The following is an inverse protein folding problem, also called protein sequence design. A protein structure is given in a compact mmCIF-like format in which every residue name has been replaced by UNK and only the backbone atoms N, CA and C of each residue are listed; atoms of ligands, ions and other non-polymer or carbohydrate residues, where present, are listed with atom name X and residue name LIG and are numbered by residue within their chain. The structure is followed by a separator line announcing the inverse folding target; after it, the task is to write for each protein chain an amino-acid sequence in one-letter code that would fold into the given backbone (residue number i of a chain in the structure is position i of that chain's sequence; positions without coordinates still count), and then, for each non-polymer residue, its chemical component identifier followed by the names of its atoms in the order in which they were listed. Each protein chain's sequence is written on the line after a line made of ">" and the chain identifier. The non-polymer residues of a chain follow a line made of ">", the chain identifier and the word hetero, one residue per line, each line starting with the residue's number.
data_IF_567680835593
#
_entry.id   IF_567680835593
#
_cell.length_a   1.000
_cell.length_b   1.000
_cell.length_c   1.000
_cell.angle_alpha   90.00
_cell.angle_beta   90.00
_cell.angle_gamma   90.00
#
_symmetry.space_group_name_H-M   'P 1'
#
loop_
_entity.id
_entity.type
_entity.pdbx_description
1 polymer ?
#
# COMPACT_ATOMS: atom_id res chain seq x y z
N UNK A 1 -9.11 48.31 -21.70
CA UNK A 1 -8.44 47.30 -21.27
C UNK A 1 -7.88 47.56 -20.26
N UNK A 2 -8.69 46.79 -19.38
CA UNK A 2 -7.90 47.20 -17.48
C UNK A 2 -9.27 45.87 -16.94
N UNK A 3 -8.99 45.29 -16.30
CA UNK A 3 -9.32 44.51 -15.22
C UNK A 3 -8.78 42.48 -15.76
N UNK A 4 -7.56 42.76 -15.76
CA UNK A 4 -6.81 41.62 -14.91
C UNK A 4 -6.16 41.84 -14.06
N UNK A 5 -6.96 42.17 -12.83
CA UNK A 5 -6.70 41.84 -11.78
C UNK A 5 -7.76 40.25 -11.05
N UNK A 6 -6.63 39.48 -11.78
CA UNK A 6 -7.04 37.68 -11.31
C UNK A 6 -7.22 37.92 -9.69
N UNK A 7 -8.52 37.38 -9.58
CA UNK A 7 -9.03 37.80 -7.90
C UNK A 7 -8.04 37.04 -7.02
N UNK A 8 -7.17 37.74 -6.10
CA UNK A 8 -6.17 37.35 -5.29
C UNK A 8 -6.40 36.75 -4.51
N UNK A 9 -5.59 35.17 -4.49
CA UNK A 9 -6.54 34.16 -3.51
C UNK A 9 -6.40 34.70 -1.90
N UNK A 10 -7.70 34.24 -1.49
CA UNK A 10 -7.83 35.13 -0.33
C UNK A 10 -7.09 34.20 0.72
N UNK A 11 -6.96 34.78 1.75
CA UNK A 11 -5.81 33.80 3.18
C UNK A 11 -6.49 32.60 3.23
N UNK A 12 -7.89 32.07 2.99
CA UNK A 12 -8.43 30.65 3.08
C UNK A 12 -7.58 29.92 2.42
N UNK A 13 -7.80 30.23 1.43
CA UNK A 13 -7.49 29.50 0.22
C UNK A 13 -5.44 29.22 0.08
N UNK A 14 -4.76 30.79 0.11
CA UNK A 14 -3.67 30.49 0.34
C UNK A 14 -3.23 29.12 1.23
N UNK A 15 -3.91 29.59 2.91
CA UNK A 15 -3.54 28.73 4.01
C UNK A 15 -3.66 26.71 3.59
N UNK A 16 -5.09 26.62 2.76
CA UNK A 16 -5.57 25.70 2.01
C UNK A 16 -4.33 25.07 1.28
N UNK A 17 -3.75 25.66 0.54
CA UNK A 17 -3.09 25.26 -0.75
C UNK A 17 -1.77 25.18 -0.01
N UNK A 18 -1.51 26.09 0.71
CA UNK A 18 -0.36 25.62 1.94
C UNK A 18 -0.12 24.54 2.73
N UNK A 19 -1.26 24.14 3.18
CA UNK A 19 -1.54 22.76 4.22
C UNK A 19 -1.04 21.71 3.59
N UNK A 20 -2.22 21.68 2.08
CA UNK A 20 -1.77 20.64 1.30
C UNK A 20 -0.43 20.48 0.35
N UNK A 21 0.69 21.36 0.28
CA UNK A 21 1.62 21.45 -0.29
C UNK A 21 2.88 20.47 1.00
N UNK A 22 2.39 20.80 2.03
CA UNK A 22 3.17 19.97 3.75
C UNK A 22 2.95 18.04 2.93
N UNK A 23 2.00 18.05 1.71
CA UNK A 23 2.13 16.23 1.56
C UNK A 23 3.22 15.94 0.66
N UNK A 24 3.84 17.24 0.11
CA UNK A 24 5.61 16.60 -0.81
C UNK A 24 6.26 16.69 0.08
N UNK A 25 7.00 15.78 -0.27
CA UNK A 25 8.68 15.32 0.72
C UNK A 25 8.98 16.19 0.24
N UNK A 26 9.66 16.41 -0.86
CA UNK A 26 10.48 17.65 -1.46
C UNK A 26 10.10 18.69 -1.03
N UNK A 27 8.87 19.16 -0.88
CA UNK A 27 8.82 20.82 -0.41
C UNK A 27 9.17 20.64 0.50
N UNK A 28 8.81 20.06 2.01
CA UNK A 28 9.66 19.91 3.15
C UNK A 28 10.82 19.82 3.24
N UNK A 29 11.72 19.15 2.37
CA UNK A 29 13.13 18.96 2.24
C UNK A 29 13.65 20.43 2.11
N UNK A 30 13.23 20.97 1.36
CA UNK A 30 13.40 22.25 0.87
C UNK A 30 13.08 23.33 1.93
N UNK A 31 11.89 22.99 2.80
CA UNK A 31 12.00 24.40 3.89
C UNK A 31 12.90 23.50 4.95
N UNK A 32 13.20 22.52 5.47
CA UNK A 32 14.27 21.96 6.67
C UNK A 32 15.57 22.90 5.72
N UNK A 33 15.69 22.65 4.41
CA UNK A 33 17.10 23.55 3.96
C UNK A 33 17.44 25.22 4.31
N UNK A 34 16.07 25.61 4.41
CA UNK A 34 16.10 26.98 4.23
C UNK A 34 15.86 27.53 5.75
N UNK A 35 15.93 26.07 6.91
CA UNK A 35 15.92 26.37 8.17
C UNK A 35 14.89 26.75 8.78
N UNK A 36 13.40 27.30 8.20
CA UNK A 36 12.31 27.46 8.62
C UNK A 36 11.61 26.29 9.63
N UNK A 37 12.01 25.17 9.50
CA UNK A 37 11.54 24.07 10.62
C UNK A 37 12.31 24.40 12.25
N UNK A 38 13.33 25.86 12.48
CA UNK A 38 13.72 25.87 13.30
C UNK A 38 13.09 27.14 14.13
N UNK A 39 12.43 28.16 13.41
CA UNK A 39 12.10 29.07 13.54
C UNK A 39 10.68 28.94 14.51
N UNK A 40 10.63 29.49 15.66
CA UNK A 40 9.53 29.51 16.74
C UNK A 40 8.65 30.23 16.07
N UNK A 41 8.62 31.02 15.13
CA UNK A 41 7.64 31.58 14.18
C UNK A 41 6.81 31.01 13.09
N UNK A 42 7.70 29.90 12.99
CA UNK A 42 6.89 29.22 11.33
C UNK A 42 5.84 28.08 12.61
N UNK A 43 7.10 27.76 13.45
CA UNK A 43 6.63 26.37 14.43
C UNK A 43 5.33 27.10 15.12
N UNK A 44 4.80 28.33 15.41
CA UNK A 44 3.93 28.69 15.93
C UNK A 44 2.43 28.99 14.91
N UNK A 45 3.27 29.18 13.96
CA UNK A 45 1.82 29.22 12.35
C UNK A 45 1.56 27.50 12.50
N UNK A 46 2.24 26.51 12.33
CA UNK A 46 1.81 25.32 11.96
C UNK A 46 1.22 24.96 13.38
N UNK A 47 1.32 25.55 14.45
CA UNK A 47 0.07 25.42 15.67
C UNK A 47 -1.06 25.86 15.45
N UNK A 48 -0.98 27.50 14.82
CA UNK A 48 -2.05 27.66 14.30
C UNK A 48 -3.30 26.85 13.09
N UNK A 49 -2.38 26.63 12.13
CA UNK A 49 -2.62 25.29 11.15
C UNK A 49 -3.63 24.26 11.57
N UNK A 50 -3.05 24.13 12.69
CA UNK A 50 -3.96 22.40 13.76
C UNK A 50 -5.52 22.28 13.35
N UNK A 51 -6.58 23.77 13.28
CA UNK A 51 -7.70 23.97 13.29
C UNK A 51 -8.12 23.38 11.94
N UNK A 52 -7.19 23.03 10.65
CA UNK A 52 -7.66 22.04 10.02
C UNK A 52 -7.80 20.75 9.76
N UNK A 53 -7.43 20.26 11.15
CA UNK A 53 -8.05 18.67 11.59
C UNK A 53 -9.65 18.76 11.99
N UNK A 54 -10.11 20.10 11.74
CA UNK A 54 -11.68 19.96 12.43
C UNK A 54 -12.46 19.03 11.51
N UNK A 55 -13.11 18.60 11.14
CA UNK A 55 -14.30 18.06 10.41
C UNK A 55 -15.15 18.84 9.66
N UNK A 56 -15.01 20.22 10.33
CA UNK A 56 -15.62 21.34 9.31
C UNK A 56 -14.36 22.04 8.36
N UNK A 57 -13.22 21.74 8.29
CA UNK A 57 -12.51 21.78 7.93
C UNK A 57 -11.67 21.02 7.14
N UNK A 58 -11.94 19.83 7.26
CA UNK A 58 -10.98 18.67 6.87
C UNK A 58 -11.72 18.24 5.31
N UNK A 59 -12.80 18.46 5.61
CA UNK A 59 -13.71 18.03 4.24
C UNK A 59 -13.15 18.98 2.60
N UNK A 60 -12.42 20.11 2.88
CA UNK A 60 -12.02 20.58 2.13
C UNK A 60 -10.43 20.02 1.26
N UNK A 61 -9.81 19.16 1.84
CA UNK A 61 -8.72 18.74 2.04
C UNK A 61 -8.61 17.51 0.73
N UNK A 62 -7.75 17.55 -0.42
CA UNK A 62 -7.40 16.37 -1.13
C UNK A 62 -6.72 15.51 -1.19
N UNK A 63 -5.99 15.83 -0.14
CA UNK A 63 -4.50 14.96 0.26
C UNK A 63 -4.82 14.87 1.39
N UNK A 64 -4.98 13.35 1.67
CA UNK A 64 -5.35 13.13 3.43
C UNK A 64 -3.84 13.23 4.04
N UNK A 65 -2.67 13.05 3.87
CA UNK A 65 -1.26 12.64 3.95
C UNK A 65 -0.39 13.97 4.31
N UNK A 66 -1.63 15.49 3.99
CA UNK A 66 -1.12 16.88 4.45
C UNK A 66 -1.01 16.80 6.01
N UNK A 67 -2.34 16.02 6.79
CA UNK A 67 -2.92 16.59 8.04
C UNK A 67 -1.56 15.23 9.06
N UNK A 68 -1.07 13.93 8.63
CA UNK A 68 -0.29 13.14 8.73
C UNK A 68 1.17 13.85 9.08
N UNK A 69 1.57 14.98 7.75
CA UNK A 69 2.80 15.10 8.19
C UNK A 69 3.01 16.54 9.03
N UNK A 70 1.58 17.24 9.33
CA UNK A 70 1.62 18.32 9.91
C UNK A 70 1.50 18.07 11.24
N UNK A 71 1.17 16.80 11.56
CA UNK A 71 1.81 15.75 12.97
C UNK A 71 2.89 15.70 13.81
N UNK A 72 3.20 15.26 12.29
CA UNK A 72 5.20 14.41 12.57
C UNK A 72 5.65 15.94 12.62
N UNK A 73 5.38 16.94 11.86
CA UNK A 73 6.57 18.50 12.09
C UNK A 73 6.61 19.11 13.63
N UNK A 74 5.58 18.12 14.13
CA UNK A 74 5.63 19.41 15.56
C UNK A 74 6.81 18.67 16.18
N UNK A 75 7.52 17.22 15.89
CA UNK A 75 8.37 16.87 16.37
C UNK A 75 9.78 16.79 16.09
N UNK A 76 10.56 17.54 16.82
CA UNK A 76 11.61 17.87 16.79
C UNK A 76 12.91 16.81 15.72
N UNK A 77 12.66 15.65 16.44
CA UNK A 77 13.72 14.63 15.80
C UNK A 77 12.74 14.20 14.71
N UNK A 78 11.65 14.61 14.23
CA UNK A 78 11.13 14.45 12.92
C UNK A 78 11.62 15.40 11.36
N UNK A 79 11.95 16.58 12.38
CA UNK A 79 12.37 17.99 11.51
C UNK A 79 13.78 17.71 11.23
N UNK A 80 14.56 16.91 12.47
CA UNK A 80 16.03 16.84 12.07
C UNK A 80 16.13 15.42 10.67
N UNK A 81 15.15 14.79 10.78
CA UNK A 81 15.09 13.44 9.95
C UNK A 81 14.78 13.52 8.29
N UNK A 82 13.93 15.34 8.26
CA UNK A 82 13.83 15.66 6.89
C UNK A 82 15.11 16.14 6.19
N UNK A 83 15.96 16.40 6.64
CA UNK A 83 17.25 17.04 6.33
C UNK A 83 17.81 15.65 5.78
N UNK A 84 18.02 14.66 6.15
CA UNK A 84 18.42 13.56 5.52
C UNK A 84 17.58 13.19 4.24
N UNK A 85 18.63 13.26 2.84
CA UNK A 85 17.62 13.07 1.93
C UNK A 85 17.21 11.42 1.62
N UNK A 86 18.15 10.66 2.01
CA UNK A 86 17.68 8.90 2.72
C UNK A 86 16.27 8.91 3.26
N UNK A 87 16.49 9.82 3.88
CA UNK A 87 14.67 9.52 5.24
C UNK A 87 13.50 9.89 4.08
N UNK A 88 14.13 10.92 3.28
CA UNK A 88 12.40 11.54 2.53
C UNK A 88 12.70 10.85 1.51
N UNK A 89 13.28 10.07 1.11
CA UNK A 89 13.53 9.18 -0.32
C UNK A 89 12.24 8.05 0.17
N UNK A 90 12.62 7.59 1.48
CA UNK A 90 12.05 6.62 2.37
C UNK A 90 10.54 7.08 2.41
N UNK A 91 10.30 8.08 3.30
CA UNK A 91 9.13 8.89 3.55
C UNK A 91 8.24 8.45 2.13
N UNK A 92 8.87 9.29 1.16
CA UNK A 92 8.21 9.41 -0.23
C UNK A 92 7.93 7.87 -0.84
N UNK A 93 8.55 6.58 -1.11
CA UNK A 93 8.08 5.57 -1.36
C UNK A 93 7.34 4.75 -0.69
N UNK A 94 7.51 4.97 0.95
CA UNK A 94 6.27 4.63 1.99
C UNK A 94 5.06 5.53 1.32
N UNK A 95 5.01 6.87 0.90
CA UNK A 95 3.84 6.80 0.89
C UNK A 95 3.14 7.11 -0.76
N UNK A 96 4.09 6.65 -1.29
CA UNK A 96 3.84 6.20 -3.06
C UNK A 96 3.46 5.18 -2.47
N UNK A 97 3.77 3.80 -2.22
CA UNK A 97 3.58 2.85 -2.31
C UNK A 97 1.74 2.52 -2.10
N UNK A 98 1.14 3.27 -0.93
CA UNK A 98 -0.11 3.15 -1.05
C UNK A 98 -0.89 3.30 -2.44
N UNK A 99 0.03 4.19 -3.02
CA UNK A 99 -0.95 4.40 -4.51
C UNK A 99 -0.85 3.31 -5.45
N UNK A 100 0.50 2.48 -5.33
CA UNK A 100 0.64 1.50 -6.39
C UNK A 100 -0.37 0.17 -5.85
N UNK A 101 -1.67 -0.04 -4.87
CA UNK A 101 -2.23 -1.16 -4.58
C UNK A 101 -3.21 -1.38 -5.36
N UNK A 102 -3.74 -0.20 -6.54
CA UNK A 102 -4.56 -0.94 -7.13
C UNK A 102 -4.05 -1.24 -8.86
N UNK A 103 -3.18 -1.03 -9.07
CA UNK A 103 -2.44 -1.60 -10.10
C UNK A 103 -2.40 -2.64 -10.38
N UNK A 104 -1.63 -3.91 -9.53
CA UNK A 104 -1.59 -5.22 -9.46
C UNK A 104 -2.76 -6.10 -8.95
N UNK A 105 -4.00 -5.93 -9.26
CA UNK A 105 -4.16 -6.82 -9.42
C UNK A 105 -4.68 -7.80 -10.31
N UNK A 106 -4.62 -7.08 -12.04
CA UNK A 106 -5.18 -7.51 -12.90
C UNK A 106 -4.00 -8.40 -13.39
N UNK A 107 -2.78 -8.57 -13.34
CA UNK A 107 -1.88 -9.06 -13.94
C UNK A 107 -1.91 -10.75 -13.38
N UNK A 108 -1.23 -11.01 -11.94
CA UNK A 108 -1.59 -11.98 -11.22
C UNK A 108 -2.72 -13.07 -11.13
N UNK A 109 -3.63 -12.39 -11.23
CA UNK A 109 -5.18 -13.18 -11.36
C UNK A 109 -5.19 -13.76 -12.97
N UNK A 110 -4.93 -13.10 -13.78
CA UNK A 110 -4.99 -13.26 -15.62
C UNK A 110 -4.45 -15.04 -15.56
N UNK A 111 -2.98 -14.82 -15.08
CA UNK A 111 -1.98 -16.44 -15.01
C UNK A 111 -2.49 -17.08 -14.49
N UNK A 112 -3.02 -17.26 -13.43
CA UNK A 112 -3.75 -18.25 -12.37
C UNK A 112 -5.09 -18.51 -13.41
N UNK A 113 -6.06 -18.23 -13.79
CA UNK A 113 -7.12 -18.32 -14.40
C UNK A 113 -6.67 -19.32 -15.88
N UNK A 114 -5.65 -19.34 -16.43
CA UNK A 114 -5.14 -19.88 -17.42
C UNK A 114 -4.85 -21.43 -16.80
N UNK A 115 -3.68 -21.04 -15.96
CA UNK A 115 -3.16 -22.67 -15.43
C UNK A 115 -4.11 -23.68 -14.96
N UNK A 116 -5.13 -23.49 -14.33
CA UNK A 116 -6.28 -23.95 -13.71
C UNK A 116 -6.77 -24.68 -14.56
N UNK A 117 -7.36 -23.92 -15.86
CA UNK A 117 -8.29 -24.28 -16.77
C UNK A 117 -7.49 -25.68 -17.69
N UNK A 118 -6.27 -25.49 -17.56
CA UNK A 118 -5.43 -26.45 -18.19
C UNK A 118 -5.15 -27.94 -17.85
N UNK A 119 -4.84 -27.74 -16.20
CA UNK A 119 -5.11 -29.13 -15.58
C UNK A 119 -6.49 -29.58 -15.34
N UNK A 120 -7.60 -29.16 -15.41
CA UNK A 120 -9.07 -29.53 -15.04
C UNK A 120 -9.27 -30.56 -16.15
N UNK A 121 -9.14 -29.81 -17.56
CA UNK A 121 -9.38 -30.81 -18.96
C UNK A 121 -8.22 -32.26 -18.58
N UNK A 122 -7.40 -32.33 -17.99
CA UNK A 122 -6.54 -33.83 -18.19
C UNK A 122 -7.14 -34.63 -16.62
N UNK A 123 -7.44 -33.98 -16.08
CA UNK A 123 -8.47 -35.08 -15.18
C UNK A 123 -9.74 -35.76 -15.71
N UNK A 124 -10.39 -34.76 -16.15
CA UNK A 124 -11.40 -35.40 -16.63
C UNK A 124 -11.24 -36.15 -18.01
N UNK A 125 -10.14 -36.06 -18.85
CA UNK A 125 -10.16 -37.05 -19.72
C UNK A 125 -9.48 -38.38 -19.14
N UNK A 126 -9.18 -38.68 -17.91
CA UNK A 126 -8.24 -39.83 -17.70
C UNK A 126 -9.20 -40.21 -16.56
N UNK A 127 -10.50 -39.82 -16.28
CA UNK A 127 -11.49 -40.41 -15.18
C UNK A 127 -12.37 -40.74 -15.93
N UNK A 128 -12.58 -40.40 -17.48
CA UNK A 128 -13.25 -41.57 -18.67
C UNK A 128 -12.45 -42.44 -19.17
N UNK A 129 -11.41 -42.52 -19.14
CA UNK A 129 -10.36 -43.34 -19.68
C UNK A 129 -10.53 -44.80 -18.11
N UNK A 130 -10.64 -44.37 -17.22
CA UNK A 130 -9.97 -45.53 -16.66
C UNK A 130 -11.76 -46.24 -15.94
N UNK A 131 -12.78 -45.47 -15.99
CA UNK A 131 -14.40 -45.90 -16.01
C UNK A 131 -14.77 -47.21 -17.32
N UNK A 132 -13.86 -47.00 -18.49
CA UNK A 132 -13.84 -47.91 -19.73
C UNK A 132 -13.03 -49.53 -19.40
N UNK A 133 -12.04 -49.48 -18.31
CA UNK A 133 -11.49 -50.53 -18.42
C UNK A 133 -11.51 -51.67 -16.93
N UNK A 134 -12.42 -51.18 -16.12
CA UNK A 134 -12.32 -51.88 -14.95
C UNK A 134 -14.01 -52.96 -15.25
N UNK A 135 -14.42 -53.32 -16.44
CA UNK A 135 -15.07 -54.70 -17.47
C UNK A 135 -14.32 -55.27 -17.68
N UNK A 136 -13.49 -56.02 -17.29
CA UNK A 136 -13.31 -57.56 -17.67
C UNK A 136 -12.19 -57.97 -16.74
N UNK A 137 -12.11 -59.53 -16.79
CA UNK A 137 -10.92 -60.29 -15.53
C UNK A 137 -11.12 -60.34 -14.61
N UNK A 138 -11.74 -60.81 -13.92
CA UNK A 138 -11.47 -62.50 -13.06
C UNK A 138 -10.71 -63.44 -13.36
N UNK A 139 -9.68 -63.42 -12.23
CA UNK A 139 -9.25 -64.73 -11.87
C UNK A 139 -8.53 -65.03 -11.43
N UNK A 140 -8.06 -65.84 -10.01
CA UNK A 140 -7.39 -66.76 -9.43
C UNK A 140 -5.91 -66.29 -9.20
N UNK A 141 -5.34 -66.59 -7.86
CA UNK A 141 -5.43 -67.27 -6.80
C UNK A 141 -3.98 -67.29 -5.94
N UNK A 142 -4.46 -67.57 -4.71
CA UNK A 142 -3.61 -68.62 -4.03
C UNK A 142 -2.11 -68.01 -3.61
N UNK A 143 -1.99 -67.90 -2.26
CA UNK A 143 -0.54 -68.74 -1.15
C UNK A 143 -0.03 -67.94 -0.27
N UNK A 144 -0.78 -67.98 1.31
CA UNK A 144 -0.29 -67.67 2.34
C UNK A 144 0.60 -68.98 2.72
N UNK A 145 1.91 -68.81 3.34
CA UNK A 145 1.96 -68.97 5.00
C UNK A 145 2.98 -68.13 6.05
N UNK A 146 2.41 -68.03 6.95
CA UNK A 146 3.02 -67.87 8.71
C UNK A 146 4.17 -67.28 8.76
N UNK A 147 4.82 -66.63 9.55
CA UNK A 147 5.87 -66.97 10.63
C UNK A 147 5.63 -65.86 11.93
N UNK A 148 4.67 -65.87 13.32
CA UNK A 148 4.84 -65.06 14.50
C UNK A 148 6.24 -65.12 15.27
N UNK A 149 6.65 -64.67 15.67
CA UNK A 149 7.74 -64.54 17.22
C UNK A 149 7.91 -63.01 17.58
N UNK A 150 7.52 -62.90 18.21
CA UNK A 150 7.74 -62.15 19.38
C UNK A 150 6.97 -61.07 20.54
N UNK A 151 7.08 -61.89 21.84
CA UNK A 151 7.05 -61.15 23.25
C UNK A 151 7.78 -61.42 24.24
N UNK A 152 8.99 -60.92 24.86
CA UNK A 152 9.99 -61.41 25.89
C UNK A 152 9.14 -60.65 27.16
N UNK A 153 9.59 -61.11 28.42
CA UNK A 153 9.16 -61.01 29.75
C UNK A 153 8.49 -60.92 30.13
#
# INVERSE_FOLDING_TARGET
>A
MTDQIEDLPTRWEIELEFVQSLANTQYLTYLAQLGYLKDETFLNYLNYLNYWKDPKFSKFLVYPNCLHILSLLQFESFRNQILNSNFTNLLFNDMLEYWKEPLYINEKDNERECEVERDGEKVQENEKKLKSASISTSTSSSVSPNLKLQTQS
#
